data_IF_080068059677
#
_entry.id   IF_080068059677
#
_cell.length_a   1.000
_cell.length_b   1.000
_cell.length_c   1.000
_cell.angle_alpha   90.00
_cell.angle_beta   90.00
_cell.angle_gamma   90.00
#
_symmetry.space_group_name_H-M   'P 1'
#
loop_
_entity.id
_entity.type
_entity.pdbx_description
1 polymer ?
#
# COMPACT_ATOMS: atom_id res chain seq x y z
N UNK A 1 20.94 -81.36 -3.47
CA UNK A 1 19.58 -82.39 -3.31
C UNK A 1 18.83 -82.42 -1.72
N UNK A 2 18.06 -82.81 -2.12
CA UNK A 2 16.84 -83.08 -1.22
C UNK A 2 15.82 -81.86 -0.39
N UNK A 3 15.48 -81.62 -0.54
CA UNK A 3 13.96 -81.74 -0.74
C UNK A 3 13.43 -81.86 0.77
N UNK A 4 12.18 -80.49 0.96
CA UNK A 4 10.62 -80.92 1.12
C UNK A 4 10.18 -79.50 1.55
N UNK A 5 9.20 -79.41 0.94
CA UNK A 5 7.62 -79.01 1.20
C UNK A 5 6.90 -78.41 1.98
N UNK A 6 6.63 -77.20 2.57
CA UNK A 6 5.19 -77.09 2.66
C UNK A 6 4.55 -75.66 2.57
N UNK A 7 3.68 -75.29 1.68
CA UNK A 7 2.63 -74.10 2.10
C UNK A 7 1.60 -74.30 2.61
N UNK A 8 1.30 -72.69 3.05
CA UNK A 8 -0.07 -72.36 2.58
C UNK A 8 -0.25 -70.64 2.49
N UNK A 9 -1.15 -70.11 1.76
CA UNK A 9 -1.32 -68.64 1.71
C UNK A 9 -2.61 -68.24 2.70
N UNK A 10 -1.99 -66.58 3.21
CA UNK A 10 -2.70 -66.20 3.59
C UNK A 10 -2.84 -64.63 3.14
N UNK A 11 -3.62 -63.74 2.72
CA UNK A 11 -3.16 -62.38 2.57
C UNK A 11 -2.98 -61.34 3.79
N UNK A 12 -2.02 -60.26 3.11
CA UNK A 12 -2.22 -59.44 4.16
C UNK A 12 -2.06 -58.09 3.65
N UNK A 13 -4.03 -57.74 3.84
CA UNK A 13 -4.02 -56.64 3.48
C UNK A 13 -3.27 -55.38 4.36
N UNK A 14 -3.42 -54.08 3.33
CA UNK A 14 -3.55 -52.82 3.55
C UNK A 14 -3.16 -52.45 5.76
N UNK A 15 -1.90 -51.82 5.78
CA UNK A 15 -1.84 -50.41 6.37
C UNK A 15 -0.88 -49.66 6.00
N UNK A 16 -1.14 -48.79 5.08
CA UNK A 16 -0.03 -47.96 4.51
C UNK A 16 -0.68 -46.41 3.99
N UNK A 17 -2.13 -46.74 4.15
CA UNK A 17 -2.63 -45.32 3.27
C UNK A 17 -3.79 -44.66 4.43
N UNK A 18 -3.61 -43.67 5.61
CA UNK A 18 -4.47 -43.39 6.21
C UNK A 18 -4.23 -42.10 7.39
N UNK A 19 -3.61 -41.43 6.60
CA UNK A 19 -3.30 -40.05 7.38
C UNK A 19 -3.67 -38.67 6.34
N UNK A 20 -3.83 -39.01 4.98
CA UNK A 20 -4.05 -37.84 4.11
C UNK A 20 -5.77 -37.50 4.18
N UNK A 21 -6.64 -38.00 4.64
CA UNK A 21 -8.17 -38.58 3.96
C UNK A 21 -9.07 -37.82 5.34
N UNK A 22 -8.57 -37.93 6.47
CA UNK A 22 -9.32 -37.52 7.75
C UNK A 22 -9.63 -36.10 7.94
N UNK A 23 -8.55 -35.08 7.11
CA UNK A 23 -8.74 -33.16 7.45
C UNK A 23 -9.79 -33.52 6.19
N UNK A 24 -10.56 -33.82 5.49
CA UNK A 24 -11.33 -33.56 4.27
C UNK A 24 -12.44 -33.73 4.23
N UNK A 25 -12.58 -35.14 4.76
CA UNK A 25 -13.64 -35.51 5.83
C UNK A 25 -14.69 -34.32 6.65
N UNK A 26 -13.75 -33.70 7.13
CA UNK A 26 -14.33 -32.76 8.49
C UNK A 26 -14.68 -31.40 7.20
N UNK A 27 -14.83 -31.07 6.62
CA UNK A 27 -14.81 -30.43 6.09
C UNK A 27 -16.29 -30.43 4.67
N UNK A 28 -15.97 -32.00 4.60
CA UNK A 28 -17.45 -32.45 3.48
C UNK A 28 -19.00 -32.60 4.53
N UNK A 29 -19.01 -32.36 6.06
CA UNK A 29 -19.62 -32.75 6.93
C UNK A 29 -21.18 -32.23 6.92
N UNK A 30 -21.08 -31.01 6.63
CA UNK A 30 -22.30 -30.29 6.48
C UNK A 30 -23.02 -29.48 5.45
N UNK A 31 -23.62 -30.36 4.67
CA UNK A 31 -24.73 -29.38 3.50
C UNK A 31 -25.85 -29.17 4.29
N UNK A 32 -26.37 -27.72 4.31
CA UNK A 32 -27.58 -27.68 4.52
C UNK A 32 -28.54 -27.87 3.93
N UNK A 33 -29.95 -28.77 4.04
CA UNK A 33 -30.82 -28.88 2.61
C UNK A 33 -32.25 -27.97 2.61
N UNK A 34 -31.24 -26.42 2.53
CA UNK A 34 -32.97 -25.34 2.45
C UNK A 34 -32.36 -24.47 1.07
N UNK A 35 -32.67 -25.14 -0.13
CA UNK A 35 -32.81 -24.54 -1.45
C UNK A 35 -33.79 -24.58 -2.09
N UNK A 36 -34.64 -25.16 -1.89
CA UNK A 36 -36.42 -25.43 -2.57
C UNK A 36 -37.38 -24.75 -1.72
N UNK A 37 -37.87 -23.37 -1.64
CA UNK A 37 -39.14 -22.67 -2.34
C UNK A 37 -38.82 -21.49 -2.72
N UNK A 38 -39.51 -21.20 -3.73
CA UNK A 38 -40.81 -20.13 -3.99
C UNK A 38 -39.73 -18.78 -4.60
N UNK A 39 -39.69 -19.28 -6.29
CA UNK A 39 -39.74 -18.41 -7.09
C UNK A 39 -41.54 -17.76 -7.19
N UNK A 40 -41.69 -16.39 -6.62
CA UNK A 40 -42.30 -15.91 -7.23
C UNK A 40 -43.02 -13.98 -6.71
N UNK A 41 -44.04 -13.52 -7.41
CA UNK A 41 -43.88 -12.09 -7.20
C UNK A 41 -43.42 -10.99 -7.63
N UNK A 42 -43.61 -10.07 -8.31
CA UNK A 42 -42.57 -8.90 -8.86
C UNK A 42 -43.92 -7.55 -8.14
N UNK A 43 -43.05 -6.30 -8.14
CA UNK A 43 -43.84 -5.17 -7.71
C UNK A 43 -44.79 -4.58 -6.52
N UNK A 44 -44.26 -3.64 -6.10
CA UNK A 44 -43.99 -2.18 -6.00
C UNK A 44 -43.57 -1.42 -5.24
N UNK A 45 -43.18 -0.27 -4.50
CA UNK A 45 -43.62 1.44 -5.66
C UNK A 45 -41.93 2.09 -5.43
N UNK A 46 -41.75 3.23 -5.51
CA UNK A 46 -41.33 4.17 -5.00
C UNK A 46 -41.96 4.91 -3.94
N UNK A 47 -41.55 5.46 -3.25
CA UNK A 47 -41.96 6.30 -2.14
C UNK A 47 -40.83 6.86 -1.30
N UNK A 48 -41.04 8.88 -1.95
CA UNK A 48 -40.12 10.13 -1.13
C UNK A 48 -39.69 9.90 0.22
N UNK A 49 -38.54 9.00 0.56
CA UNK A 49 -38.15 9.75 2.10
C UNK A 49 -37.69 11.49 2.40
N UNK A 50 -38.42 11.82 2.64
CA UNK A 50 -38.37 13.81 3.40
C UNK A 50 -37.27 13.63 4.39
N UNK A 51 -36.13 14.33 3.82
CA UNK A 51 -35.28 14.65 5.04
C UNK A 51 -35.41 15.57 5.62
N UNK A 52 -35.80 15.51 7.10
CA UNK A 52 -35.94 16.77 8.00
C UNK A 52 -34.57 16.93 8.66
N UNK A 53 -33.60 18.49 8.46
CA UNK A 53 -32.97 18.57 8.60
C UNK A 53 -33.51 19.40 10.23
N UNK A 54 -32.70 18.84 11.58
CA UNK A 54 -33.80 19.62 12.79
C UNK A 54 -31.84 20.55 13.08
N UNK A 55 -31.90 21.67 12.99
CA UNK A 55 -30.70 22.77 13.89
C UNK A 55 -31.07 22.87 15.17
N UNK A 56 -29.72 22.48 15.76
CA UNK A 56 -29.70 22.81 17.02
C UNK A 56 -28.65 23.93 17.50
N UNK A 57 -28.40 24.77 18.43
CA UNK A 57 -27.55 25.65 18.73
C UNK A 57 -26.28 25.66 19.19
N UNK A 58 -25.44 26.26 18.32
CA UNK A 58 -23.95 27.08 19.26
C UNK A 58 -23.99 27.07 20.49
N UNK A 59 -23.00 26.59 21.43
CA UNK A 59 -22.28 27.43 22.82
C UNK A 59 -20.84 27.00 22.49
N UNK A 60 -20.57 28.53 22.92
CA UNK A 60 -19.05 28.80 22.75
C UNK A 60 -18.84 28.75 24.19
N UNK A 61 -17.68 27.43 24.33
CA UNK A 61 -16.97 27.20 25.46
C UNK A 61 -15.64 27.09 25.81
N UNK A 62 -14.81 27.90 26.95
CA UNK A 62 -13.89 28.67 26.73
C UNK A 62 -12.20 27.78 26.89
N UNK A 63 -11.57 28.09 25.71
CA UNK A 63 -9.82 27.77 26.14
C UNK A 63 -9.51 27.11 27.79
N UNK A 64 -9.26 26.07 27.91
CA UNK A 64 -8.06 25.81 29.01
C UNK A 64 -6.53 25.36 28.33
N UNK A 65 -5.95 25.79 28.93
CA UNK A 65 -4.53 25.22 28.53
C UNK A 65 -4.48 23.93 28.99
N UNK A 66 -3.66 22.89 28.42
CA UNK A 66 -2.73 21.57 28.85
C UNK A 66 -1.65 21.65 28.76
N UNK A 67 -1.02 20.96 30.15
CA UNK A 67 0.21 21.32 30.10
C UNK A 67 1.79 20.55 29.89
N UNK A 68 2.55 20.84 29.39
CA UNK A 68 3.82 20.48 28.63
C UNK A 68 4.22 19.18 29.58
N UNK A 69 4.34 17.61 29.00
CA UNK A 69 4.75 16.76 29.77
C UNK A 69 5.44 15.99 29.06
N UNK A 70 7.04 15.94 29.08
CA UNK A 70 8.42 15.45 28.41
C UNK A 70 8.13 13.48 28.52
N UNK A 71 8.58 13.12 27.53
CA UNK A 71 8.26 11.60 27.57
C UNK A 71 8.98 10.29 28.48
N UNK A 72 8.05 9.22 28.50
CA UNK A 72 8.26 8.13 28.99
C UNK A 72 7.44 7.22 28.74
N UNK A 73 8.14 6.43 27.43
CA UNK A 73 7.49 5.16 26.73
C UNK A 73 6.36 4.72 27.02
N UNK A 74 5.07 4.29 26.74
CA UNK A 74 4.32 3.31 27.14
C UNK A 74 3.19 3.77 26.03
N UNK A 75 3.17 2.22 25.31
CA UNK A 75 1.42 2.20 24.28
C UNK A 75 1.33 3.01 23.37
N UNK A 76 2.37 3.07 21.88
CA UNK A 76 1.70 3.39 20.73
C UNK A 76 0.32 2.54 20.33
N UNK A 77 -0.40 2.00 20.96
CA UNK A 77 -1.46 1.71 20.41
C UNK A 77 -2.27 1.83 19.16
N UNK A 78 -1.83 1.37 17.84
CA UNK A 78 -2.04 2.03 16.62
C UNK A 78 -3.41 2.77 16.46
N UNK A 79 -3.32 3.86 16.51
CA UNK A 79 -4.43 4.54 15.73
C UNK A 79 -5.19 3.48 14.75
N UNK A 80 -6.38 3.30 15.09
CA UNK A 80 -7.30 2.31 13.52
C UNK A 80 -7.31 3.70 12.94
N UNK A 81 -6.70 3.16 11.29
CA UNK A 81 -7.05 4.79 10.66
C UNK A 81 -8.77 4.22 10.88
N UNK A 82 -9.30 5.66 10.10
CA UNK A 82 -10.78 5.48 10.09
C UNK A 82 -10.91 5.03 8.86
N UNK A 83 -10.33 4.84 7.83
CA UNK A 83 -10.54 3.61 6.83
C UNK A 83 -10.56 2.71 6.87
N UNK A 84 -9.58 1.82 8.46
CA UNK A 84 -9.80 0.77 8.72
C UNK A 84 -11.09 0.59 9.33
N UNK A 85 -11.45 1.30 10.12
CA UNK A 85 -12.65 1.10 11.02
C UNK A 85 -14.06 1.30 9.87
N UNK A 86 -13.65 2.16 8.96
CA UNK A 86 -15.01 2.21 8.28
C UNK A 86 -15.28 0.85 7.22
N UNK A 87 -14.24 0.07 7.15
CA UNK A 87 -14.22 -0.90 6.31
C UNK A 87 -14.60 -2.05 7.05
N UNK A 88 -14.19 -2.45 8.50
CA UNK A 88 -14.84 -2.69 8.99
C UNK A 88 -16.52 -2.46 9.61
N UNK A 89 -17.54 -1.33 9.59
CA UNK A 89 -18.16 -0.94 9.81
C UNK A 89 -19.24 -1.76 8.55
N UNK A 90 -18.42 -1.21 7.25
CA UNK A 90 -19.25 -1.86 6.18
C UNK A 90 -19.34 -3.62 5.73
N UNK A 91 -18.23 -4.02 6.13
CA UNK A 91 -18.04 -5.65 6.42
C UNK A 91 -19.16 -6.26 7.41
N UNK A 92 -19.12 -5.98 8.61
CA UNK A 92 -20.13 -6.00 9.42
C UNK A 92 -21.78 -6.02 9.07
N UNK A 93 -22.13 -5.17 7.94
CA UNK A 93 -23.21 -4.51 7.72
C UNK A 93 -23.65 -5.81 6.11
N UNK A 94 -22.81 -6.37 5.93
CA UNK A 94 -23.04 -7.40 5.18
C UNK A 94 -23.09 -8.82 5.59
N UNK A 95 -23.12 -8.85 6.82
CA UNK A 95 -23.38 -10.18 7.44
C UNK A 95 -25.29 -9.84 8.01
N UNK A 96 -25.92 -9.99 7.04
CA UNK A 96 -27.45 -10.66 6.90
C UNK A 96 -28.11 -11.88 7.39
N UNK A 97 -27.57 -11.84 8.72
CA UNK A 97 -28.05 -13.15 9.11
C UNK A 97 -28.12 -13.07 11.18
N UNK A 98 -29.15 -13.11 11.73
CA UNK A 98 -29.89 -13.12 12.77
C UNK A 98 -28.15 -12.58 13.76
N UNK A 99 -27.84 -11.14 13.90
CA UNK A 99 -27.35 -10.39 14.75
C UNK A 99 -26.81 -10.98 16.11
N UNK A 100 -25.30 -11.44 16.09
CA UNK A 100 -24.81 -11.64 17.47
C UNK A 100 -24.39 -10.16 17.86
N UNK A 101 -24.60 -9.50 18.80
CA UNK A 101 -24.89 -7.92 18.98
C UNK A 101 -22.94 -7.61 19.43
N UNK A 102 -22.03 -8.44 19.34
CA UNK A 102 -20.89 -8.38 19.31
C UNK A 102 -20.13 -9.44 18.78
N UNK A 103 -19.03 -9.39 17.87
CA UNK A 103 -18.33 -10.10 16.87
C UNK A 103 -17.21 -10.59 17.89
N UNK A 104 -16.86 -11.66 18.19
CA UNK A 104 -15.46 -11.86 19.06
C UNK A 104 -14.98 -12.18 18.00
N UNK A 105 -13.82 -10.75 18.07
CA UNK A 105 -13.01 -10.85 16.67
C UNK A 105 -11.67 -11.87 17.34
N UNK A 106 -11.48 -11.14 19.23
CA UNK A 106 -10.12 -12.06 19.73
C UNK A 106 -10.63 -13.09 20.56
N UNK A 107 -10.20 -14.08 20.91
CA UNK A 107 -10.26 -14.24 22.24
C UNK A 107 -9.22 -15.68 22.69
N UNK A 108 -8.56 -15.75 24.14
CA UNK A 108 -7.79 -16.91 24.42
C UNK A 108 -6.39 -16.34 24.19
N UNK A 109 -5.26 -17.59 24.12
CA UNK A 109 -4.13 -17.47 24.21
C UNK A 109 -3.74 -17.33 22.59
N UNK A 110 -2.65 -16.25 22.08
CA UNK A 110 -2.63 -15.98 20.84
C UNK A 110 -1.49 -16.54 20.38
N UNK A 111 -1.27 -16.93 19.31
CA UNK A 111 -0.07 -17.22 18.43
C UNK A 111 0.24 -16.39 17.21
N UNK A 112 1.96 -16.56 17.28
CA UNK A 112 2.45 -15.37 15.89
C UNK A 112 3.08 -16.10 15.44
N UNK A 113 2.65 -16.58 14.18
CA UNK A 113 2.98 -17.08 12.60
C UNK A 113 3.89 -16.39 11.59
N UNK A 114 4.89 -16.94 11.81
CA UNK A 114 5.87 -16.26 10.59
C UNK A 114 6.22 -16.94 9.44
N UNK A 115 6.71 -16.74 8.34
CA UNK A 115 6.85 -18.38 6.76
C UNK A 115 7.70 -17.24 6.06
N UNK A 116 9.25 -17.85 6.24
CA UNK A 116 9.94 -17.19 4.90
C UNK A 116 10.29 -18.72 3.87
N UNK A 117 11.27 -18.52 2.81
CA UNK A 117 11.40 -19.02 2.37
C UNK A 117 12.79 -18.34 1.08
N UNK A 118 12.87 -18.92 0.35
CA UNK A 118 13.37 -18.23 -1.23
C UNK A 118 15.14 -18.27 -0.76
N UNK A 119 15.87 -19.31 0.03
CA UNK A 119 16.95 -19.67 0.14
C UNK A 119 17.79 -20.39 -0.71
N UNK A 120 18.86 -20.52 -0.65
CA UNK A 120 19.53 -22.12 -1.51
C UNK A 120 19.71 -22.96 -0.19
N UNK A 121 20.05 -24.17 -0.67
CA UNK A 121 20.10 -25.69 0.28
C UNK A 121 21.13 -25.40 1.29
N UNK A 122 22.35 -24.60 1.03
CA UNK A 122 23.74 -23.97 1.84
C UNK A 122 24.02 -23.03 2.60
N UNK A 123 22.22 -21.98 2.33
CA UNK A 123 22.07 -21.04 3.50
C UNK A 123 21.45 -21.55 4.91
N UNK A 124 20.79 -22.75 4.56
CA UNK A 124 20.21 -23.42 5.61
C UNK A 124 21.50 -24.59 6.61
N UNK A 125 21.19 -23.99 7.66
CA UNK A 125 22.45 -24.86 8.49
C UNK A 125 21.58 -26.14 9.38
N UNK A 126 22.14 -27.07 8.66
CA UNK A 126 21.73 -28.19 8.95
C UNK A 126 22.56 -28.77 10.29
N UNK A 127 22.14 -29.24 11.34
CA UNK A 127 22.91 -29.30 12.69
C UNK A 127 22.02 -31.43 12.54
N UNK A 128 22.67 -32.44 12.58
CA UNK A 128 22.67 -33.22 13.28
C UNK A 128 23.65 -33.78 14.44
N UNK A 129 23.21 -34.00 15.93
CA UNK A 129 24.16 -34.23 16.56
C UNK A 129 23.93 -35.81 16.80
N UNK A 130 25.32 -36.66 16.46
CA UNK A 130 25.06 -38.16 17.34
C UNK A 130 24.54 -38.66 18.08
N UNK A 131 23.61 -39.44 17.85
CA UNK A 131 22.70 -39.93 18.84
C UNK A 131 21.60 -38.94 19.45
N UNK A 132 21.53 -38.12 18.72
CA UNK A 132 19.66 -36.83 18.88
C UNK A 132 19.36 -37.54 18.32
N UNK A 133 17.96 -37.61 18.47
CA UNK A 133 16.55 -38.33 17.85
C UNK A 133 16.32 -36.77 16.68
N UNK A 134 16.55 -35.85 16.81
CA UNK A 134 16.13 -34.62 16.20
C UNK A 134 16.64 -34.49 14.82
N UNK A 135 16.89 -33.40 13.97
CA UNK A 135 17.23 -32.27 12.89
C UNK A 135 17.02 -31.37 13.67
N UNK A 136 18.08 -30.60 13.72
CA UNK A 136 18.39 -28.72 14.03
C UNK A 136 18.30 -28.34 12.80
N UNK A 137 17.34 -27.21 12.35
CA UNK A 137 17.72 -26.16 11.31
C UNK A 137 17.95 -25.01 11.77
N UNK A 138 18.80 -23.90 11.27
CA UNK A 138 19.19 -22.73 11.03
C UNK A 138 19.63 -22.07 10.32
N UNK A 139 20.54 -21.10 10.29
CA UNK A 139 21.01 -20.32 8.99
C UNK A 139 20.43 -19.20 8.78
N UNK A 140 20.26 -18.10 7.69
CA UNK A 140 19.51 -17.50 7.01
C UNK A 140 18.45 -17.75 7.27
N UNK A 141 17.84 -18.88 6.92
CA UNK A 141 16.30 -19.35 6.56
C UNK A 141 15.79 -18.91 8.36
N UNK A 142 15.81 -19.63 9.23
CA UNK A 142 15.48 -19.48 10.60
C UNK A 142 15.58 -18.08 11.26
N UNK A 143 16.94 -17.21 10.53
CA UNK A 143 16.90 -16.03 11.01
C UNK A 143 15.55 -14.57 10.56
N UNK A 144 15.48 -14.79 8.95
CA UNK A 144 14.38 -14.62 9.00
C UNK A 144 12.86 -14.60 8.64
N UNK A 145 13.12 -16.26 9.26
CA UNK A 145 11.44 -16.70 9.82
C UNK A 145 11.68 -16.50 10.56
N UNK A 146 12.24 -16.44 11.65
CA UNK A 146 11.96 -15.49 13.15
C UNK A 146 11.55 -13.79 13.05
N UNK A 147 12.24 -13.21 12.10
CA UNK A 147 12.10 -12.18 11.67
C UNK A 147 10.90 -11.51 11.41
N UNK A 148 10.13 -12.24 10.48
CA UNK A 148 8.78 -12.03 10.01
C UNK A 148 7.52 -12.44 11.16
N UNK A 149 8.01 -13.64 11.67
CA UNK A 149 7.19 -13.84 13.17
C UNK A 149 6.98 -12.66 14.35
N UNK A 150 8.03 -12.28 14.24
CA UNK A 150 8.30 -11.32 14.89
C UNK A 150 7.49 -9.52 14.29
N UNK A 151 7.34 -9.73 13.52
CA UNK A 151 6.55 -8.53 12.55
C UNK A 151 5.05 -8.97 13.07
N UNK A 152 4.65 -10.29 13.03
CA UNK A 152 3.10 -10.32 13.99
C UNK A 152 2.44 -9.67 14.55
N UNK A 153 1.44 -9.60 14.93
CA UNK A 153 0.44 -9.67 16.05
C UNK A 153 -0.05 -10.96 16.77
N UNK A 154 -0.71 -11.21 17.96
CA UNK A 154 -0.85 -12.66 18.36
C UNK A 154 -2.36 -12.86 17.29
N UNK A 155 -2.15 -14.11 17.19
CA UNK A 155 -3.04 -14.52 15.82
C UNK A 155 -3.46 -14.09 14.46
N UNK A 156 -1.89 -13.28 14.17
CA UNK A 156 -1.85 -13.10 12.44
C UNK A 156 -0.94 -13.99 11.91
N UNK A 157 -0.93 -14.78 10.55
CA UNK A 157 -0.33 -15.38 9.58
C UNK A 157 0.40 -14.66 8.69
N UNK A 158 1.76 -14.57 9.17
CA UNK A 158 2.75 -13.43 8.10
C UNK A 158 3.54 -14.11 7.61
N UNK A 159 4.01 -13.65 5.98
CA UNK A 159 4.21 -14.15 4.89
C UNK A 159 5.96 -13.57 5.15
N UNK A 160 6.78 -13.95 4.53
CA UNK A 160 7.88 -13.05 2.92
C UNK A 160 7.32 -12.68 1.72
N UNK A 161 7.75 -11.78 0.85
CA UNK A 161 7.53 -12.05 -0.45
C UNK A 161 7.98 -13.20 -1.25
N UNK A 162 9.10 -13.58 -0.60
CA UNK A 162 9.36 -14.93 -1.25
C UNK A 162 8.55 -16.15 -1.29
N UNK A 163 7.54 -15.96 -0.11
CA UNK A 163 6.76 -17.00 0.09
C UNK A 163 5.72 -16.91 -0.36
N UNK A 164 5.30 -15.53 0.01
CA UNK A 164 3.73 -15.24 -1.16
C UNK A 164 4.07 -15.96 -2.12
N UNK A 165 5.83 -15.40 -3.12
CA UNK A 165 5.36 -16.10 -4.83
C UNK A 165 5.38 -17.58 -5.31
N UNK A 166 5.79 -18.19 -3.90
CA UNK A 166 5.64 -19.89 -4.25
C UNK A 166 4.33 -20.26 -3.73
N UNK A 167 3.27 -19.18 -3.34
CA UNK A 167 1.86 -20.20 -2.90
C UNK A 167 0.96 -20.21 -4.07
N UNK A 168 -0.04 -21.36 -3.96
CA UNK A 168 -0.47 -21.40 -5.28
C UNK A 168 -1.82 -20.93 -4.82
N UNK A 169 -2.05 -20.01 -5.71
CA UNK A 169 -3.45 -19.21 -5.58
C UNK A 169 -4.19 -19.73 -6.01
N UNK A 170 -4.61 -20.62 -6.66
CA UNK A 170 -6.03 -21.43 -6.49
C UNK A 170 -6.52 -22.43 -5.86
N UNK A 171 -5.69 -23.01 -5.12
CA UNK A 171 -5.58 -23.91 -3.96
C UNK A 171 -5.85 -23.30 -2.56
N UNK A 172 -5.15 -22.08 -3.01
CA UNK A 172 -5.77 -21.07 -1.50
C UNK A 172 -6.90 -20.32 -1.42
N UNK A 173 -7.25 -20.28 -2.84
CA UNK A 173 -8.79 -19.83 -3.16
C UNK A 173 -9.78 -21.06 -3.14
N UNK A 174 -9.18 -22.42 -3.35
CA UNK A 174 -10.19 -23.39 -3.06
C UNK A 174 -10.38 -23.58 -1.47
N UNK A 175 -9.42 -23.24 -0.37
CA UNK A 175 -9.10 -22.74 1.19
C UNK A 175 -9.65 -22.25 1.67
N UNK A 176 -10.44 -21.37 1.07
CA UNK A 176 -11.09 -20.20 1.61
C UNK A 176 -10.16 -18.80 2.34
N UNK A 177 -8.75 -18.93 1.53
CA UNK A 177 -7.81 -18.14 2.04
C UNK A 177 -7.50 -17.08 0.98
N UNK A 178 -7.58 -15.87 1.76
CA UNK A 178 -7.02 -15.08 1.01
C UNK A 178 -5.61 -14.10 1.83
N UNK A 179 -4.67 -13.22 0.82
CA UNK A 179 -3.19 -13.01 1.63
C UNK A 179 -3.25 -11.42 0.84
N UNK A 180 -3.06 -10.28 2.04
CA UNK A 180 -3.08 -9.11 2.00
C UNK A 180 -1.61 -8.78 1.69
N UNK A 181 -1.13 -7.56 0.95
CA UNK A 181 0.48 -7.19 1.04
C UNK A 181 0.04 -6.17 2.32
N UNK A 182 0.83 -6.36 2.92
CA UNK A 182 1.22 -5.11 4.37
C UNK A 182 1.89 -4.38 4.42
N UNK A 183 2.54 -3.80 2.97
CA UNK A 183 3.75 -3.00 2.68
C UNK A 183 4.74 -3.37 2.70
N UNK A 184 6.06 -2.43 2.63
CA UNK A 184 7.68 -2.77 2.58
C UNK A 184 7.82 -1.77 4.21
N UNK A 185 8.85 -3.23 4.70
CA UNK A 185 9.07 -3.06 5.84
C UNK A 185 10.27 -2.97 6.23
N UNK A 186 11.17 -1.90 7.03
CA UNK A 186 11.90 -2.33 7.58
C UNK A 186 12.30 -2.96 8.61
N UNK A 187 13.28 -4.24 9.07
CA UNK A 187 12.62 -5.83 9.84
C UNK A 187 13.97 -5.83 10.82
N UNK A 188 13.99 -6.16 12.38
CA UNK A 188 14.78 -6.25 12.77
C UNK A 188 15.41 -7.97 12.63
N UNK A 189 16.64 -8.22 12.36
CA UNK A 189 16.78 -9.94 12.24
C UNK A 189 17.20 -10.43 13.38
N UNK A 190 17.01 -9.36 14.97
CA UNK A 190 17.69 -9.99 15.83
C UNK A 190 18.53 -9.04 16.60
N UNK A 191 18.99 -9.30 17.46
CA UNK A 191 20.14 -8.77 18.39
C UNK A 191 21.38 -8.92 17.86
N UNK A 192 22.02 -8.06 17.20
CA UNK A 192 23.36 -8.07 16.53
C UNK A 192 23.43 -8.22 15.20
N UNK A 193 21.86 -8.51 14.57
CA UNK A 193 21.85 -8.66 13.54
C UNK A 193 21.36 -8.03 12.43
N UNK A 194 21.25 -6.38 12.68
CA UNK A 194 21.10 -5.69 12.22
C UNK A 194 19.18 -5.17 11.95
N UNK A 195 19.07 -4.88 10.90
CA UNK A 195 17.83 -5.23 9.76
C UNK A 195 18.29 -5.09 8.41
N UNK A 196 16.68 -5.44 8.00
CA UNK A 196 16.96 -5.65 6.19
C UNK A 196 15.43 -5.03 5.89
N UNK A 197 15.03 -4.54 4.77
CA UNK A 197 14.01 -4.30 3.69
C UNK A 197 12.80 -5.55 2.72
N UNK A 198 12.17 -5.79 4.20
CA UNK A 198 10.74 -6.96 3.44
C UNK A 198 9.46 -6.44 3.11
N UNK A 199 9.69 -6.72 1.69
CA UNK A 199 7.71 -7.13 1.74
C UNK A 199 7.12 -8.36 2.41
N UNK A 200 6.17 -7.60 3.45
CA UNK A 200 5.20 -8.43 4.12
C UNK A 200 3.76 -8.60 4.15
N UNK A 201 3.11 -9.85 3.95
CA UNK A 201 2.34 -10.17 3.57
C UNK A 201 1.31 -10.52 4.75
N UNK A 202 0.03 -10.72 5.17
CA UNK A 202 -0.64 -11.82 5.76
C UNK A 202 -2.28 -12.43 5.32
N UNK A 203 -1.73 -13.68 5.61
CA UNK A 203 -2.54 -14.22 5.26
C UNK A 203 -4.40 -14.53 6.32
N UNK A 204 -5.26 -14.93 5.72
CA UNK A 204 -6.41 -14.63 6.81
C UNK A 204 -7.46 -15.52 6.07
N UNK A 205 -8.65 -16.22 6.50
CA UNK A 205 -9.52 -16.56 6.33
C UNK A 205 -10.68 -15.64 5.25
N UNK A 206 -11.17 -15.48 4.19
CA UNK A 206 -12.37 -15.24 3.48
C UNK A 206 -13.94 -15.04 4.38
N UNK A 207 -13.64 -15.78 5.89
CA UNK A 207 -14.73 -15.86 6.48
C UNK A 207 -14.77 -14.15 7.01
N UNK A 208 -15.95 -13.59 7.05
CA UNK A 208 -16.35 -12.05 8.13
C UNK A 208 -15.88 -12.33 9.40
N UNK A 209 -15.52 -13.05 10.38
CA UNK A 209 -14.98 -13.28 11.34
C UNK A 209 -13.05 -13.48 11.77
N UNK A 210 -13.24 -13.67 10.67
CA UNK A 210 -11.14 -13.83 9.94
C UNK A 210 -10.96 -12.65 9.41
N UNK A 211 -11.83 -12.20 8.70
CA UNK A 211 -11.41 -11.31 7.70
C UNK A 211 -11.44 -9.78 8.57
N UNK A 212 -12.17 -9.36 9.48
CA UNK A 212 -12.57 -8.32 10.57
C UNK A 212 -11.12 -8.17 11.48
N UNK A 213 -10.02 -9.46 11.93
CA UNK A 213 -8.77 -9.91 12.41
C UNK A 213 -8.17 -9.21 11.96
N UNK A 214 -7.74 -8.66 10.57
CA UNK A 214 -6.85 -8.02 10.04
C UNK A 214 -6.80 -6.46 9.92
N UNK A 215 -7.99 -5.98 10.39
CA UNK A 215 -7.71 -4.16 10.28
C UNK A 215 -8.27 -3.94 11.65
N UNK A 216 -8.96 -4.87 12.45
CA UNK A 216 -8.62 -4.87 13.85
C UNK A 216 -7.07 -4.90 14.59
N UNK A 217 -6.45 -5.71 13.75
CA UNK A 217 -5.24 -5.98 15.01
C UNK A 217 -3.84 -4.83 14.09
N UNK A 218 -4.24 -4.18 13.07
CA UNK A 218 -3.67 -2.59 12.88
C UNK A 218 -2.09 -3.60 11.93
N UNK A 219 -1.17 -2.12 12.05
CA UNK A 219 0.14 -2.68 10.93
C UNK A 219 0.74 -3.39 11.50
N UNK A 220 1.68 -3.98 11.09
CA UNK A 220 2.94 -4.62 11.76
C UNK A 220 3.80 -4.39 12.65
N UNK A 221 4.07 -5.15 13.30
CA UNK A 221 4.88 -4.71 14.51
C UNK A 221 6.41 -4.41 14.05
N UNK A 222 7.00 -3.66 12.97
CA UNK A 222 8.20 -3.41 12.39
C UNK A 222 9.12 -2.53 12.95
N UNK A 223 10.03 -2.03 12.79
CA UNK A 223 11.06 -0.91 12.98
C UNK A 223 11.02 0.32 11.98
N UNK A 224 10.28 -0.01 11.24
CA UNK A 224 9.69 1.20 10.28
C UNK A 224 9.49 1.07 8.85
N UNK A 225 8.23 1.26 8.91
CA UNK A 225 7.32 1.38 7.14
C UNK A 225 8.18 1.93 6.15
N UNK A 226 8.62 1.25 5.01
CA UNK A 226 9.31 1.57 3.60
C UNK A 226 8.25 2.20 2.90
N UNK A 227 7.55 0.84 3.02
CA UNK A 227 5.72 1.42 1.66
C UNK A 227 4.30 1.46 2.06
N UNK A 228 3.12 2.01 2.33
CA UNK A 228 2.47 1.81 2.48
C UNK A 228 1.64 0.16 1.88
N UNK A 229 0.85 -0.63 2.79
CA UNK A 229 0.16 -1.96 2.22
C UNK A 229 -1.32 -1.64 2.32
N UNK A 230 -2.46 -2.67 2.74
CA UNK A 230 -3.60 -2.80 2.13
C UNK A 230 -4.16 -2.07 3.41
N UNK A 231 -3.98 -2.17 4.44
CA UNK A 231 -4.86 -0.66 5.75
C UNK A 231 -4.91 0.27 5.36
N UNK A 232 -3.69 0.81 4.14
CA UNK A 232 -3.76 2.30 4.15
C UNK A 232 -5.19 2.80 2.95
N UNK A 233 -5.31 1.38 2.01
CA UNK A 233 -6.66 1.38 1.02
C UNK A 233 -7.25 2.06 1.39
N UNK A 234 -8.26 2.94 0.83
CA UNK A 234 -9.03 3.78 0.78
C UNK A 234 -10.50 3.12 0.17
N UNK A 235 -11.66 3.37 0.88
CA UNK A 235 -13.24 2.54 0.35
C UNK A 235 -14.08 3.68 -0.03
N UNK A 236 -15.21 2.78 -0.84
CA UNK A 236 -16.00 4.23 -0.79
C UNK A 236 -15.77 5.10 -1.87
N UNK A 237 -16.05 5.88 -1.51
CA UNK A 237 -15.04 7.57 -1.65
C UNK A 237 -13.46 7.61 -2.07
N UNK A 238 -12.67 7.38 -2.89
CA UNK A 238 -11.69 7.15 -2.77
C UNK A 238 -11.15 8.83 -4.12
N UNK A 239 -9.86 9.52 -3.61
CA UNK A 239 -9.09 10.62 -4.34
C UNK A 239 -8.19 9.06 -5.13
N UNK A 240 -8.34 9.47 -6.26
CA UNK A 240 -7.35 8.94 -6.97
C UNK A 240 -6.25 9.91 -8.13
N UNK A 241 -4.51 9.42 -7.49
CA UNK A 241 -3.95 10.11 -8.72
C UNK A 241 -3.14 9.27 -9.68
N UNK A 242 -3.33 9.58 -10.93
CA UNK A 242 -2.75 8.68 -12.07
C UNK A 242 -1.63 9.54 -12.60
N UNK A 243 -0.49 9.22 -12.97
CA UNK A 243 0.46 9.95 -13.17
C UNK A 243 1.90 9.38 -13.73
N UNK A 244 2.06 10.07 -15.34
CA UNK A 244 2.73 9.20 -16.20
C UNK A 244 3.98 10.12 -16.40
N UNK A 245 5.09 9.67 -17.19
CA UNK A 245 5.64 10.53 -17.73
C UNK A 245 6.11 10.85 -19.05
N UNK A 246 5.94 11.79 -19.38
CA UNK A 246 5.61 12.07 -20.89
C UNK A 246 7.41 11.85 -21.89
N UNK A 247 7.38 11.25 -22.93
CA UNK A 247 8.25 10.59 -23.48
C UNK A 247 9.40 9.37 -23.47
N UNK A 248 8.26 8.87 -21.89
CA UNK A 248 9.32 7.76 -21.22
C UNK A 248 9.76 6.10 -22.69
N UNK A 249 8.53 6.08 -23.55
CA UNK A 249 8.84 5.00 -24.65
C UNK A 249 9.50 5.35 -25.27
N UNK A 250 10.14 6.72 -25.82
CA UNK A 250 11.10 6.94 -26.37
C UNK A 250 12.58 7.43 -25.50
N UNK A 251 12.73 7.32 -24.61
CA UNK A 251 13.60 7.63 -23.37
C UNK A 251 14.24 5.56 -23.55
N UNK A 252 13.37 4.68 -23.03
CA UNK A 252 13.45 3.41 -23.12
C UNK A 252 13.46 2.67 -24.52
N UNK A 253 13.20 3.39 -25.62
CA UNK A 253 13.65 2.90 -27.14
C UNK A 253 15.13 3.25 -27.19
N UNK A 254 15.45 4.44 -26.67
CA UNK A 254 17.16 5.11 -26.71
C UNK A 254 18.14 4.01 -25.88
N UNK A 255 17.70 4.39 -24.65
CA UNK A 255 18.36 3.03 -23.80
C UNK A 255 17.79 2.88 -22.68
N UNK A 256 17.29 1.94 -22.85
CA UNK A 256 16.04 0.86 -21.84
C UNK A 256 17.02 0.37 -20.26
N UNK A 257 18.12 0.45 -20.01
CA UNK A 257 18.60 0.52 -18.87
C UNK A 257 18.79 1.47 -18.48
N UNK A 258 19.16 3.14 -18.63
CA UNK A 258 19.15 4.57 -17.90
C UNK A 258 17.46 4.76 -18.12
N UNK A 259 16.27 4.19 -19.19
CA UNK A 259 14.99 4.83 -18.56
C UNK A 259 14.52 3.84 -17.47
N UNK A 260 15.23 2.54 -17.41
CA UNK A 260 15.09 1.44 -15.59
C UNK A 260 15.27 2.68 -14.50
N UNK A 261 16.50 2.82 -14.72
CA UNK A 261 16.93 3.59 -13.45
C UNK A 261 16.57 4.68 -13.45
N UNK A 262 16.21 5.05 -13.94
CA UNK A 262 15.17 6.42 -14.22
C UNK A 262 13.71 6.61 -13.08
N UNK A 263 13.03 5.50 -14.10
CA UNK A 263 11.88 4.98 -13.63
C UNK A 263 12.43 4.42 -11.98
N UNK A 264 12.97 3.45 -11.72
CA UNK A 264 13.03 3.14 -10.59
C UNK A 264 13.16 4.29 -9.45
N UNK A 265 13.59 5.40 -9.64
CA UNK A 265 14.27 6.90 -8.58
C UNK A 265 13.19 7.26 -8.78
N UNK A 266 12.23 7.68 -9.64
CA UNK A 266 10.81 8.46 -9.85
C UNK A 266 9.74 7.16 -8.85
N UNK A 267 9.93 6.15 -8.82
CA UNK A 267 9.03 5.41 -8.37
C UNK A 267 9.27 5.35 -7.02
N UNK A 268 9.99 4.84 -6.54
CA UNK A 268 10.63 5.11 -5.22
C UNK A 268 10.60 6.76 -4.57
N UNK A 269 10.33 7.87 -5.51
CA UNK A 269 10.56 9.24 -4.80
C UNK A 269 8.61 8.69 -4.56
N UNK A 270 8.52 8.84 -5.69
CA UNK A 270 6.66 8.34 -5.47
C UNK A 270 5.88 7.58 -4.24
N UNK A 271 6.71 6.55 -4.03
CA UNK A 271 6.61 5.45 -2.80
C UNK A 271 6.66 6.22 -1.78
N UNK A 272 7.83 6.69 -2.14
CA UNK A 272 8.75 7.50 -0.22
C UNK A 272 7.40 8.65 0.11
N UNK A 273 7.02 9.81 -0.93
CA UNK A 273 5.89 10.60 -0.75
C UNK A 273 4.45 10.19 -0.05
N UNK A 274 3.91 8.90 -0.48
CA UNK A 274 2.79 8.39 -0.41
C UNK A 274 2.90 8.19 1.79
N UNK A 275 3.80 7.85 2.30
CA UNK A 275 3.60 7.85 3.51
C UNK A 275 4.13 9.79 4.39
N UNK A 276 4.80 10.79 3.08
CA UNK A 276 5.16 12.01 4.06
C UNK A 276 3.75 12.53 3.98
N UNK A 277 2.93 12.39 2.68
CA UNK A 277 1.47 13.17 3.24
C UNK A 277 0.55 12.85 3.71
N UNK A 278 0.95 11.87 5.14
CA UNK A 278 0.38 10.80 6.17
C UNK A 278 -0.01 12.10 7.04
N UNK A 279 -1.23 12.25 7.97
CA UNK A 279 -0.96 13.08 9.15
C UNK A 279 -1.30 12.28 10.35
N UNK A 280 -1.87 13.21 11.71
CA UNK A 280 -2.35 12.59 12.60
C UNK A 280 -3.87 11.45 12.90
N UNK A 281 -4.60 12.29 11.69
CA UNK A 281 -5.67 11.23 11.60
C UNK A 281 -6.27 10.99 10.10
N UNK A 282 -5.42 11.26 9.04
CA UNK A 282 -5.05 10.89 7.69
C UNK A 282 -3.94 9.81 7.92
N UNK A 283 -4.53 8.66 6.98
CA UNK A 283 -3.90 7.17 6.72
C UNK A 283 -2.58 8.43 5.25
N UNK A 284 -1.57 7.32 5.52
CA UNK A 284 -0.84 7.06 4.08
C UNK A 284 -1.28 6.92 2.78
N UNK A 285 -1.21 7.43 1.43
CA UNK A 285 -2.10 6.73 0.20
C UNK A 285 -1.43 5.81 -0.11
N UNK A 286 -2.33 4.89 -0.71
CA UNK A 286 -1.80 3.56 -1.27
C UNK A 286 -1.28 3.62 -2.75
N UNK A 287 -0.66 2.87 -2.77
CA UNK A 287 0.25 2.44 -4.16
C UNK A 287 -0.79 1.40 -4.65
N UNK A 288 -1.74 1.77 -5.82
CA UNK A 288 -2.92 0.85 -6.14
C UNK A 288 -1.67 -0.43 -7.36
N UNK A 289 -1.26 0.56 -8.23
CA UNK A 289 -0.08 -0.11 -9.11
C UNK A 289 1.12 0.95 -9.98
N UNK A 290 2.17 0.46 -10.39
CA UNK A 290 3.05 1.27 -11.16
C UNK A 290 2.86 0.01 -12.59
N UNK A 291 3.41 0.67 -13.53
CA UNK A 291 3.48 -0.13 -15.11
C UNK A 291 4.66 0.58 -15.29
N UNK A 292 5.71 -0.28 -15.87
CA UNK A 292 6.52 -0.47 -16.36
C UNK A 292 7.23 0.32 -17.73
N UNK A 293 5.95 0.13 -18.70
CA UNK A 293 5.99 0.18 -20.14
C UNK A 293 5.91 1.48 -20.29
N UNK A 294 4.99 2.49 -19.48
CA UNK A 294 4.43 4.07 -19.89
C UNK A 294 4.97 4.71 -18.65
N UNK A 295 5.65 4.45 -18.05
CA UNK A 295 6.17 5.10 -16.48
C UNK A 295 4.97 5.58 -15.21
N UNK A 296 4.21 4.73 -15.26
CA UNK A 296 3.09 5.29 -14.30
C UNK A 296 2.76 4.57 -13.22
N UNK A 297 2.48 5.90 -12.44
CA UNK A 297 2.12 5.50 -11.20
C UNK A 297 0.28 6.03 -10.59
N UNK A 298 -0.11 4.95 -10.44
CA UNK A 298 -1.43 4.93 -9.72
C UNK A 298 -1.80 5.05 -8.00
N UNK A 299 -2.28 5.87 -7.79
CA UNK A 299 -2.31 5.93 -6.03
C UNK A 299 -3.55 6.66 -6.22
N UNK A 300 -4.21 5.95 -4.41
CA UNK A 300 -5.45 6.42 -4.07
C UNK A 300 -5.42 6.91 -2.92
N UNK A 301 -6.10 7.80 -2.23
CA UNK A 301 -6.19 8.83 -0.91
C UNK A 301 -7.29 8.69 -0.67
N UNK A 302 -8.28 8.87 0.94
CA UNK A 302 -9.18 9.00 1.07
C UNK A 302 -9.71 11.01 1.23
N UNK A 303 -8.23 11.61 0.98
CA UNK A 303 -8.76 13.07 0.55
C UNK A 303 -8.14 13.21 -0.51
N UNK A 304 -9.16 14.08 -1.24
CA UNK A 304 -8.78 15.07 -2.39
C UNK A 304 -7.41 15.79 -2.28
N UNK A 305 -7.17 16.65 -1.34
CA UNK A 305 -6.28 17.72 -0.66
C UNK A 305 -4.80 16.50 -0.40
N UNK A 306 -4.96 15.66 0.06
CA UNK A 306 -4.09 14.48 0.73
C UNK A 306 -3.20 14.08 -1.11
N UNK A 307 -4.11 13.91 -2.10
CA UNK A 307 -4.19 13.11 -3.30
C UNK A 307 -3.14 14.52 -4.29
N UNK A 308 -3.88 15.75 -4.09
CA UNK A 308 -3.29 17.18 -5.27
C UNK A 308 -1.33 17.30 -4.24
N UNK A 309 -1.48 17.44 -2.85
CA UNK A 309 -0.80 17.43 -1.98
C UNK A 309 0.81 16.58 -2.53
N UNK A 310 0.32 14.91 -2.43
CA UNK A 310 1.44 13.82 -3.15
C UNK A 310 1.82 14.15 -4.57
N UNK A 311 0.87 14.45 -5.82
CA UNK A 311 0.88 14.63 -6.72
C UNK A 311 2.11 16.13 -7.00
N UNK A 312 1.36 16.88 -6.65
CA UNK A 312 2.55 18.29 -6.20
C UNK A 312 3.93 18.04 -5.63
N UNK A 313 3.70 17.46 -4.76
CA UNK A 313 4.90 16.92 -3.85
C UNK A 313 5.76 16.20 -5.03
N UNK A 314 5.44 14.89 -5.78
CA UNK A 314 6.29 14.57 -6.14
C UNK A 314 6.71 15.13 -7.45
N UNK A 315 5.93 15.90 -8.43
CA UNK A 315 6.40 16.82 -9.30
C UNK A 315 7.76 17.60 -9.02
N UNK A 316 7.31 18.49 -7.99
CA UNK A 316 8.23 18.91 -7.11
C UNK A 316 9.96 18.44 -6.73
N UNK A 317 10.09 17.12 -6.13
CA UNK A 317 10.81 16.45 -5.36
C UNK A 317 11.66 16.30 -7.03
N UNK A 318 10.87 15.84 -7.76
CA UNK A 318 11.39 15.20 -8.79
C UNK A 318 12.27 15.80 -9.58
N UNK A 319 12.21 17.20 -9.64
CA UNK A 319 13.27 17.87 -10.07
C UNK A 319 14.26 17.79 -9.53
N UNK A 320 14.67 17.81 -7.99
CA UNK A 320 15.61 18.01 -7.05
C UNK A 320 16.22 16.15 -7.32
N UNK A 321 16.21 15.37 -7.77
CA UNK A 321 16.77 14.04 -7.73
C UNK A 321 18.00 13.90 -8.31
N UNK A 322 18.97 13.23 -7.86
CA UNK A 322 20.20 12.70 -8.76
C UNK A 322 20.12 12.06 -9.68
N UNK A 323 19.48 12.91 -11.09
CA UNK A 323 19.35 12.10 -12.24
C UNK A 323 20.67 11.85 -12.91
N UNK A 324 20.76 10.37 -13.66
CA UNK A 324 21.35 9.74 -14.21
C UNK A 324 22.27 11.24 -15.60
N UNK A 325 23.41 11.54 -15.87
CA UNK A 325 23.88 13.11 -16.54
C UNK A 325 23.22 13.05 -17.96
N UNK A 326 23.12 11.66 -18.29
CA UNK A 326 22.72 10.90 -20.21
C UNK A 326 21.63 11.58 -20.08
N UNK A 327 20.64 11.47 -19.37
CA UNK A 327 19.18 12.14 -19.19
C UNK A 327 18.93 13.59 -19.33
N UNK A 328 19.91 14.22 -18.43
CA UNK A 328 20.31 15.92 -18.42
C UNK A 328 20.65 16.12 -19.60
N UNK A 329 21.28 15.41 -20.49
CA UNK A 329 22.08 15.87 -21.70
C UNK A 329 21.42 15.16 -23.02
N UNK A 330 20.01 15.00 -22.54
CA UNK A 330 19.06 14.87 -23.33
C UNK A 330 17.62 15.51 -23.53
N UNK A 331 17.20 15.53 -24.68
CA UNK A 331 16.37 16.96 -25.02
C UNK A 331 14.58 16.45 -23.52
N UNK A 332 14.64 15.38 -23.84
CA UNK A 332 13.55 14.95 -22.79
C UNK A 332 14.20 15.18 -21.42
N UNK A 333 15.42 14.93 -20.85
CA UNK A 333 15.54 15.14 -19.33
C UNK A 333 16.13 16.63 -19.01
N UNK A 334 16.58 17.74 -20.04
CA UNK A 334 17.17 18.90 -19.68
C UNK A 334 16.50 19.75 -19.11
N UNK A 335 17.36 20.79 -17.97
CA UNK A 335 17.10 21.56 -17.67
C UNK A 335 16.56 22.90 -17.98
N UNK A 336 15.32 23.18 -17.72
CA UNK A 336 14.17 24.50 -18.41
C UNK A 336 14.33 25.26 -17.24
N UNK A 337 15.07 26.41 -17.53
CA UNK A 337 14.92 27.46 -16.72
C UNK A 337 14.64 28.76 -17.22
N UNK A 338 13.73 29.83 -16.62
CA UNK A 338 13.32 30.89 -16.14
C UNK A 338 14.06 31.90 -15.91
N UNK A 339 14.29 33.37 -16.52
CA UNK A 339 14.55 34.40 -15.87
C UNK A 339 13.38 35.35 -15.09
N UNK A 340 13.16 35.50 -13.69
CA UNK A 340 12.29 35.95 -12.98
C UNK A 340 13.29 37.80 -12.65
N UNK A 341 12.68 38.48 -13.64
CA UNK A 341 13.14 39.63 -13.47
C UNK A 341 12.32 40.03 -11.70
N UNK A 342 12.84 40.86 -10.75
CA UNK A 342 12.75 41.63 -10.02
C UNK A 342 11.27 42.79 -10.38
N UNK A 343 10.46 42.81 -9.68
CA UNK A 343 9.37 43.84 -10.21
C UNK A 343 9.82 45.42 -9.56
N UNK A 344 11.00 46.00 -10.38
CA UNK A 344 11.54 47.36 -9.86
C UNK A 344 10.03 48.13 -9.54
N UNK A 345 10.13 48.52 -8.39
CA UNK A 345 8.85 49.40 -7.79
C UNK A 345 7.98 50.21 -9.06
N UNK A 346 7.17 49.81 -9.45
CA UNK A 346 6.42 50.75 -10.43
C UNK A 346 6.10 51.69 -9.59
N UNK A 347 6.62 52.93 -8.96
CA UNK A 347 6.55 54.30 -8.73
C UNK A 347 5.44 54.88 -9.27
N UNK A 348 4.25 55.14 -9.48
CA UNK A 348 3.28 55.78 -10.25
C UNK A 348 2.96 57.47 -9.61
N UNK A 349 3.74 57.98 -10.15
CA UNK A 349 4.45 59.32 -8.89
C UNK A 349 3.91 60.59 -10.68
N UNK A 350 2.34 60.95 -10.77
CA UNK A 350 1.60 61.94 -11.59
C UNK A 350 2.35 63.23 -10.57
N UNK A 351 3.03 63.63 -11.27
CA UNK A 351 3.31 65.08 -10.42
C UNK A 351 4.31 66.06 -10.81
N UNK A 352 4.04 67.16 -11.67
CA UNK A 352 4.64 68.35 -12.70
C UNK A 352 5.68 69.14 -12.36
N UNK A 353 6.72 69.40 -12.66
CA UNK A 353 8.00 70.12 -11.70
C UNK A 353 9.36 70.46 -12.59
N UNK A 354 9.67 71.41 -13.32
CA UNK A 354 10.91 71.27 -14.17
C UNK A 354 12.40 71.94 -13.17
N UNK A 355 13.18 71.01 -14.22
CA UNK A 355 14.87 71.38 -13.69
C UNK A 355 15.70 71.35 -12.88
N UNK A 356 16.24 70.49 -12.41
CA UNK A 356 17.26 69.93 -11.42
C UNK A 356 18.67 69.28 -12.59
N UNK A 357 20.24 69.87 -12.84
CA UNK A 357 21.28 69.82 -12.90
C UNK A 357 21.65 68.00 -13.22
N UNK A 358 22.12 67.64 -13.82
CA UNK A 358 22.68 66.29 -13.84
C UNK A 358 23.57 66.14 -12.91
N UNK A 359 23.31 65.32 -12.19
CA UNK A 359 24.38 65.05 -10.96
C UNK A 359 24.40 63.30 -11.32
N UNK A 360 25.88 62.58 -11.46
CA UNK A 360 26.65 61.39 -11.43
C UNK A 360 25.13 60.12 -12.07
N UNK A 361 25.85 59.48 -12.95
CA UNK A 361 25.56 57.93 -12.79
C UNK A 361 26.15 56.86 -12.02
N UNK A 362 25.57 57.12 -10.81
CA UNK A 362 25.04 56.29 -9.65
C UNK A 362 25.03 54.95 -10.28
N UNK A 363 26.06 53.97 -10.82
CA UNK A 363 25.48 52.92 -11.10
C UNK A 363 24.40 52.11 -9.84
N UNK A 364 23.01 52.05 -10.47
CA UNK A 364 21.91 51.12 -10.44
C UNK A 364 22.38 49.84 -10.23
N UNK A 365 22.63 49.57 -8.78
CA UNK A 365 22.75 48.28 -8.47
C UNK A 365 21.78 46.72 -9.60
N UNK A 366 22.45 46.01 -9.89
CA UNK A 366 22.09 45.01 -10.48
C UNK A 366 21.01 44.39 -9.99
N UNK A 367 19.52 44.61 -10.42
CA UNK A 367 18.36 43.93 -10.57
C UNK A 367 18.70 42.34 -10.64
N UNK A 368 18.54 42.07 -9.00
CA UNK A 368 18.80 40.55 -8.88
C UNK A 368 17.91 39.96 -9.93
N UNK A 369 18.48 39.10 -10.84
CA UNK A 369 18.05 38.21 -11.66
C UNK A 369 17.93 37.18 -11.19
N UNK A 370 16.61 36.45 -11.00
CA UNK A 370 16.86 35.25 -9.90
C UNK A 370 16.31 33.89 -11.37
N UNK A 371 17.30 33.09 -11.60
CA UNK A 371 16.81 32.17 -12.37
C UNK A 371 15.75 30.75 -11.10
N UNK A 372 14.37 31.26 -12.36
CA UNK A 372 13.82 29.66 -11.82
C UNK A 372 13.61 28.74 -12.42
N UNK A 373 14.29 27.36 -12.06
CA UNK A 373 13.62 26.23 -12.69
C UNK A 373 12.64 25.75 -12.46
N UNK A 374 11.89 25.13 -14.01
CA UNK A 374 10.64 24.97 -14.40
C UNK A 374 10.63 23.47 -14.66
N UNK A 375 11.61 22.21 -14.82
CA UNK A 375 11.60 21.24 -15.47
C UNK A 375 13.03 20.94 -15.45
N UNK A 376 13.23 19.66 -15.34
CA UNK A 376 14.75 18.85 -15.10
C UNK A 376 14.10 17.35 -14.75
N UNK A 377 14.97 16.41 -15.48
CA UNK A 377 14.39 15.19 -16.04
C UNK A 377 13.34 14.69 -16.27
N UNK A 378 12.90 13.64 -15.45
CA UNK A 378 11.70 12.77 -16.43
C UNK A 378 10.70 14.12 -16.25
N UNK A 379 9.52 13.73 -17.68
CA UNK A 379 8.60 15.01 -17.67
C UNK A 379 7.35 14.36 -17.01
N UNK A 380 7.42 14.38 -16.05
CA UNK A 380 6.23 14.15 -15.21
C UNK A 380 4.49 14.77 -15.65
N UNK A 381 3.86 14.01 -15.41
CA UNK A 381 2.37 15.09 -15.54
C UNK A 381 1.44 14.09 -14.58
N UNK A 382 0.11 15.11 -13.81
CA UNK A 382 -0.73 14.45 -13.04
C UNK A 382 -2.25 14.47 -13.77
N UNK A 383 -2.95 13.08 -13.46
CA UNK A 383 -4.24 13.49 -13.42
C UNK A 383 -4.77 12.81 -12.01
N UNK A 384 -6.14 13.88 -11.55
CA UNK A 384 -6.63 13.33 -10.31
C UNK A 384 -7.53 13.69 -10.32
N UNK A 385 -9.22 12.84 -9.79
CA UNK A 385 -10.17 13.10 -9.55
C UNK A 385 -10.86 11.88 -8.00
N UNK A 386 -11.99 12.19 -7.91
CA UNK A 386 -12.77 11.79 -7.05
C UNK A 386 -13.88 11.30 -7.21
N UNK A 387 -14.27 9.90 -6.31
CA UNK A 387 -15.33 9.54 -6.51
C UNK A 387 -15.24 8.22 -6.05
N UNK A 388 -16.68 7.50 -6.07
CA UNK A 388 -16.76 6.21 -5.44
C UNK A 388 -16.07 5.03 -6.26
N UNK A 389 -15.14 4.00 -5.44
CA UNK A 389 -14.65 3.09 -6.38
C UNK A 389 -15.07 1.60 -5.31
N UNK A 390 -14.97 0.69 -6.08
CA UNK A 390 -15.34 -0.51 -6.00
C UNK A 390 -13.59 -1.38 -5.44
N UNK A 391 -13.61 -2.16 -4.49
CA UNK A 391 -12.21 -2.60 -4.47
C UNK A 391 -11.91 -3.96 -4.23
N UNK A 392 -11.20 -4.10 -4.88
CA UNK A 392 -10.78 -6.07 -5.56
C UNK A 392 -9.59 -6.59 -4.36
N UNK A 393 -9.60 -7.27 -3.55
CA UNK A 393 -8.27 -8.17 -3.16
C UNK A 393 -7.64 -8.68 -4.61
N UNK A 394 -6.65 -8.61 -5.65
CA UNK A 394 -6.00 -8.97 -6.21
C UNK A 394 -5.39 -10.43 -6.02
N UNK A 395 -5.86 -11.64 -6.06
CA UNK A 395 -4.91 -13.03 -5.22
C UNK A 395 -3.68 -13.10 -5.68
N UNK A 396 -3.01 -12.39 -7.18
CA UNK A 396 -1.68 -12.62 -7.80
C UNK A 396 -0.92 -11.80 -7.12
N UNK A 397 -0.93 -10.89 -6.62
CA UNK A 397 0.03 -9.54 -5.58
C UNK A 397 -0.45 -9.49 -4.49
N UNK A 398 -1.73 -9.69 -3.56
CA UNK A 398 -1.86 -9.62 -2.57
C UNK A 398 -2.35 -8.26 -2.28
N UNK A 399 -2.84 -7.51 -3.21
CA UNK A 399 -2.92 -5.75 -3.67
C UNK A 399 -4.67 -5.66 -4.10
N UNK A 400 -5.37 -4.59 -3.28
CA UNK A 400 -6.31 -3.97 -4.01
C UNK A 400 -5.85 -3.54 -5.17
N UNK A 401 -6.70 -3.90 -5.93
CA UNK A 401 -6.89 -3.01 -7.12
C UNK A 401 -8.25 -2.36 -7.23
N UNK A 402 -8.75 -1.17 -8.02
CA UNK A 402 -9.73 -0.52 -7.68
C UNK A 402 -10.50 -0.40 -8.86
N UNK A 403 -11.94 -0.22 -9.07
CA UNK A 403 -13.04 0.36 -10.16
C UNK A 403 -13.80 1.12 -9.88
N UNK A 404 -14.01 1.90 -11.16
CA UNK A 404 -14.60 2.98 -10.90
C UNK A 404 -14.41 3.95 -11.97
N UNK A 405 -15.69 5.16 -12.03
CA UNK A 405 -15.36 5.73 -12.85
C UNK A 405 -14.37 7.26 -12.87
N UNK A 406 -14.15 7.31 -11.73
CA UNK A 406 -13.04 8.07 -11.14
C UNK A 406 -11.92 7.73 -11.83
N UNK A 407 -11.31 6.84 -11.51
CA UNK A 407 -9.83 6.28 -12.30
C UNK A 407 -9.65 6.29 -14.10
N UNK A 408 -11.08 5.91 -14.54
CA UNK A 408 -11.06 6.91 -16.14
C UNK A 408 -11.16 8.07 -16.42
N UNK A 409 -11.67 8.90 -15.45
CA UNK A 409 -11.46 10.63 -15.44
C UNK A 409 -10.06 10.75 -15.33
N UNK A 410 -9.47 10.26 -14.16
CA UNK A 410 -7.87 10.72 -13.95
C UNK A 410 -7.41 10.22 -14.77
N UNK A 411 -7.50 9.25 -15.74
CA UNK A 411 -6.74 8.79 -16.98
C UNK A 411 -6.73 9.83 -17.84
N UNK A 412 -7.96 10.11 -18.29
CA UNK A 412 -7.91 10.88 -19.00
C UNK A 412 -7.93 12.13 -18.91
N UNK A 413 -7.62 12.72 -17.32
CA UNK A 413 -7.10 14.10 -17.47
C UNK A 413 -5.83 14.29 -17.38
N UNK A 414 -5.30 13.50 -17.02
CA UNK A 414 -3.46 12.94 -17.17
C UNK A 414 -3.41 12.87 -18.82
N UNK A 415 -3.95 12.58 -19.69
CA UNK A 415 -3.91 12.51 -21.32
C UNK A 415 -4.12 14.00 -21.74
N UNK A 416 -4.69 14.67 -20.84
CA UNK A 416 -5.28 16.17 -21.31
C UNK A 416 -3.88 16.75 -20.70
N UNK A 417 -3.44 16.79 -19.90
CA UNK A 417 -2.34 17.76 -18.83
C UNK A 417 -1.23 17.18 -19.59
N UNK A 418 -0.45 18.64 -19.29
CA UNK A 418 1.01 19.14 -20.12
C UNK A 418 2.22 18.54 -18.98
N UNK A 419 3.15 18.05 -19.68
CA UNK A 419 4.37 18.28 -18.69
C UNK A 419 4.70 19.25 -17.59
N UNK A 420 4.94 18.86 -16.27
CA UNK A 420 4.58 19.83 -15.08
C UNK A 420 3.19 20.09 -14.78
N UNK A 421 2.22 19.28 -15.14
CA UNK A 421 0.88 20.13 -14.40
C UNK A 421 -0.14 18.85 -13.77
N UNK A 422 -0.63 19.01 -12.80
CA UNK A 422 -1.72 18.34 -11.97
C UNK A 422 -3.17 19.03 -12.68
N UNK A 423 -3.73 18.00 -13.54
CA UNK A 423 -4.87 18.08 -13.78
C UNK A 423 -6.27 17.79 -13.13
N UNK A 424 -7.33 18.41 -12.35
CA UNK A 424 -8.39 18.03 -11.64
C UNK A 424 -10.06 18.40 -12.24
#
# INVERSE_FOLDING_TARGET
>A
CSSSSNGRSKKKQDVAVEVGQGLLSLLAGQLWPELQSSVAASSTTLGEAKVLVTQEDGRMGHSEQLPLALPGAVAQAAHVSHVGWQRLCELYREVEVEEPGALTVLVGLRVRVGLHTGLDADEVLVQSRMGASSTTYGGAALVLAKAVQTCAHGGQVTLSAATFVKLPVEELRAAGISVAHMGQHLVALGEGKGHTALNLYCAFLKTPAHAHRLWALGPLRVARQLQPGVLHAPHGTAATAFMSCHGFAQLKAWDASLAQECLALYQATAQRLLLHVAGLQLPAGYLVSTADEDGMVLAAFPSSLQCLHWALLTLTTCMDLDWPQALLDSVSGEEVVTERQSPTGSAASNGTGPTAMPLEAGARPPGHCHTVRLLRGLRLKAGVDVGEVACDLTPANGRFNYRGRCLNRAARINGLALSGQVGG
#
